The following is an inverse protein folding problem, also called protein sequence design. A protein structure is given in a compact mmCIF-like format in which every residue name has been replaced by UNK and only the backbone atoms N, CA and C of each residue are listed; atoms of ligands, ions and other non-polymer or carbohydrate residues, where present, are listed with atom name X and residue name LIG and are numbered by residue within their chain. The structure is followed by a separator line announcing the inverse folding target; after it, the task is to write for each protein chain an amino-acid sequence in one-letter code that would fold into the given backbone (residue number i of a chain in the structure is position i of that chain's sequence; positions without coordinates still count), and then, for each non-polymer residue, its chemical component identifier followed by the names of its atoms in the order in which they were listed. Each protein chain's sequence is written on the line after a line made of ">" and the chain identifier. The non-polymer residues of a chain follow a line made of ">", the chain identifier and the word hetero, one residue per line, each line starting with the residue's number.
data_IF_168506944732
#
_entry.id   IF_168506944732
#
_cell.length_a   1.000
_cell.length_b   1.000
_cell.length_c   1.000
_cell.angle_alpha   90.00
_cell.angle_beta   90.00
_cell.angle_gamma   90.00
#
_symmetry.space_group_name_H-M   'P 1'
#
loop_
_entity.id
_entity.type
_entity.pdbx_description
1 polymer ?
#
# COMPACT_ATOMS: atom_id res chain seq x y z
N UNK A 1 29.89 -23.90 5.95
CA UNK A 1 29.34 -23.67 4.70
C UNK A 1 27.89 -24.82 4.61
N UNK A 2 28.23 -26.14 5.04
CA UNK A 2 26.81 -27.17 4.85
C UNK A 2 26.34 -26.64 5.65
N UNK A 3 26.22 -26.48 6.74
CA UNK A 3 25.44 -26.12 8.32
C UNK A 3 24.78 -24.92 7.99
N UNK A 4 25.68 -24.18 7.47
CA UNK A 4 24.95 -22.91 7.21
C UNK A 4 23.56 -22.52 6.24
N UNK A 5 23.80 -23.41 5.30
CA UNK A 5 22.96 -23.58 4.29
C UNK A 5 22.29 -24.81 4.72
N UNK A 6 22.33 -25.69 5.45
CA UNK A 6 20.67 -26.13 6.04
C UNK A 6 20.13 -25.26 7.08
N UNK A 7 21.03 -24.20 8.23
CA UNK A 7 20.28 -23.47 8.76
C UNK A 7 18.73 -22.32 7.74
N UNK A 8 19.36 -22.08 6.32
CA UNK A 8 19.00 -21.17 5.47
C UNK A 8 18.06 -22.27 4.73
N UNK A 9 17.92 -23.37 4.71
CA UNK A 9 17.32 -24.00 3.95
C UNK A 9 15.24 -24.15 5.70
N UNK A 10 16.36 -24.48 6.74
CA UNK A 10 15.30 -24.03 7.82
C UNK A 10 14.41 -22.88 7.87
N UNK A 11 15.13 -21.95 7.80
CA UNK A 11 14.58 -20.78 7.71
C UNK A 11 13.86 -20.54 7.16
N UNK A 12 13.99 -20.67 5.82
CA UNK A 12 12.81 -20.59 4.34
C UNK A 12 11.81 -21.66 4.88
N UNK A 13 11.95 -22.92 5.17
CA UNK A 13 10.42 -23.89 5.77
C UNK A 13 9.71 -22.83 6.49
N UNK A 14 10.44 -22.42 7.71
CA UNK A 14 9.63 -21.64 8.35
C UNK A 14 9.15 -20.35 7.80
N UNK A 15 9.61 -19.68 7.02
CA UNK A 15 8.87 -18.37 6.16
C UNK A 15 7.67 -19.07 5.65
N UNK A 16 8.03 -20.16 4.79
CA UNK A 16 6.60 -20.46 4.28
C UNK A 16 5.73 -21.03 4.83
N UNK A 17 6.02 -21.15 6.49
CA UNK A 17 5.00 -21.80 7.46
C UNK A 17 3.83 -20.28 8.30
N UNK A 18 4.78 -19.29 8.34
CA UNK A 18 4.58 -18.60 8.43
C UNK A 18 3.92 -17.52 7.34
N UNK A 19 3.84 -17.66 6.05
CA UNK A 19 3.40 -17.25 4.50
C UNK A 19 2.07 -17.50 4.80
N UNK A 20 1.99 -18.89 4.62
CA UNK A 20 0.62 -19.83 4.83
C UNK A 20 0.05 -19.51 6.24
N UNK A 21 -0.11 -19.09 7.29
CA UNK A 21 -0.88 -18.69 8.43
C UNK A 21 -1.06 -17.15 8.22
N UNK A 22 -0.39 -16.29 7.22
CA UNK A 22 -1.41 -15.38 7.00
C UNK A 22 -2.02 -15.01 5.56
N UNK A 23 -1.92 -16.30 5.14
CA UNK A 23 -2.90 -16.43 4.28
C UNK A 23 -3.94 -16.90 4.64
N UNK A 24 -4.07 -17.86 5.78
CA UNK A 24 -5.21 -18.15 6.26
C UNK A 24 -5.88 -17.02 6.90
N UNK A 25 -5.17 -16.58 7.80
CA UNK A 25 -5.80 -14.93 8.41
C UNK A 25 -6.61 -14.37 7.14
N UNK A 26 -5.98 -13.78 6.23
CA UNK A 26 -6.41 -13.28 4.95
C UNK A 26 -7.73 -13.59 4.62
N UNK A 27 -7.84 -14.91 4.33
CA UNK A 27 -9.02 -16.07 3.80
C UNK A 27 -10.07 -16.30 4.86
N UNK A 28 -9.58 -16.36 6.35
CA UNK A 28 -10.33 -15.93 7.14
C UNK A 28 -10.95 -17.71 7.21
N UNK A 29 -9.65 -18.65 7.28
CA UNK A 29 -9.50 -20.13 7.33
C UNK A 29 -9.57 -20.28 8.50
N UNK A 30 -9.59 -21.31 9.03
CA UNK A 30 -9.96 -22.20 10.66
C UNK A 30 -9.67 -24.06 10.45
N UNK A 31 -9.49 -24.09 11.46
CA UNK A 31 -9.40 -25.69 11.84
C UNK A 31 -8.95 -26.64 10.57
N UNK A 32 -9.68 -27.23 9.99
CA UNK A 32 -8.99 -28.37 9.06
C UNK A 32 -9.03 -27.62 7.54
N UNK A 33 -9.39 -26.06 7.62
CA UNK A 33 -9.55 -25.79 5.99
C UNK A 33 -7.96 -24.99 6.20
N UNK A 34 -6.85 -25.11 6.79
CA UNK A 34 -5.81 -24.38 6.94
C UNK A 34 -5.05 -25.77 6.07
N UNK A 35 -5.49 -26.67 6.04
CA UNK A 35 -4.77 -27.79 5.31
C UNK A 35 -4.72 -27.51 3.79
N UNK A 36 -4.45 -26.64 3.14
CA UNK A 36 -4.22 -26.75 1.55
C UNK A 36 -2.82 -26.96 0.81
N UNK A 37 -2.70 -27.10 -0.39
CA UNK A 37 -1.19 -26.48 -0.72
C UNK A 37 -1.45 -25.82 -2.33
N UNK A 38 -0.12 -25.11 -2.22
CA UNK A 38 -0.42 -24.76 -4.06
C UNK A 38 0.57 -25.49 -4.65
N UNK A 39 -0.22 -26.12 -5.74
CA UNK A 39 0.48 -26.61 -6.97
C UNK A 39 1.34 -26.31 -7.93
N UNK A 40 0.59 -24.71 -8.25
CA UNK A 40 1.13 -24.06 -9.27
C UNK A 40 2.31 -23.04 -8.59
N UNK A 41 3.59 -23.39 -9.57
CA UNK A 41 4.33 -22.39 -9.28
C UNK A 41 3.97 -20.97 -10.07
N UNK A 42 4.59 -19.99 -9.48
CA UNK A 42 4.89 -18.36 -9.80
C UNK A 42 4.77 -18.47 -11.73
N UNK A 43 4.14 -17.94 -12.21
CA UNK A 43 3.83 -17.65 -13.39
C UNK A 43 5.08 -17.32 -14.29
N UNK A 44 5.55 -17.40 -15.52
CA UNK A 44 6.44 -16.01 -15.83
C UNK A 44 5.98 -14.81 -16.11
N UNK A 45 7.21 -13.99 -16.17
CA UNK A 45 6.40 -12.21 -16.57
C UNK A 45 5.98 -12.63 -18.07
N UNK A 46 4.86 -12.11 -18.52
CA UNK A 46 4.03 -12.36 -19.85
C UNK A 46 5.24 -11.39 -20.64
N UNK A 47 4.98 -12.13 -22.00
CA UNK A 47 5.25 -11.40 -23.14
C UNK A 47 4.89 -9.87 -23.10
N UNK A 48 3.63 -9.82 -22.69
CA UNK A 48 3.21 -8.21 -22.78
C UNK A 48 2.83 -7.89 -21.75
N UNK A 49 3.62 -6.37 -22.05
CA UNK A 49 3.62 -5.49 -21.00
C UNK A 49 2.42 -5.19 -20.58
N UNK A 50 2.01 -4.72 -19.18
CA UNK A 50 0.93 -4.05 -18.86
C UNK A 50 0.11 -2.92 -19.55
N UNK A 51 -0.78 -2.29 -19.96
CA UNK A 51 -1.16 -1.26 -20.41
C UNK A 51 -0.82 -0.46 -19.59
N UNK A 52 0.12 0.74 -19.79
CA UNK A 52 -0.17 1.61 -18.24
C UNK A 52 -0.53 3.35 -19.10
N UNK A 53 -1.54 3.16 -20.00
CA UNK A 53 -1.87 4.25 -21.13
C UNK A 53 -2.82 5.68 -20.15
N UNK A 54 -2.29 6.15 -19.58
CA UNK A 54 -3.22 7.37 -18.99
C UNK A 54 -3.52 6.93 -17.78
N UNK A 55 -2.43 6.52 -17.14
CA UNK A 55 -2.57 5.47 -15.86
C UNK A 55 -2.67 6.75 -14.41
N UNK A 56 -2.24 8.07 -14.78
CA UNK A 56 -2.72 8.89 -13.75
C UNK A 56 -4.25 9.66 -14.01
N UNK A 57 -4.90 9.37 -15.17
CA UNK A 57 -5.99 9.69 -14.89
C UNK A 57 -6.47 8.84 -14.72
N UNK A 58 -7.04 7.25 -14.81
CA UNK A 58 -7.63 6.18 -14.87
C UNK A 58 -7.36 5.78 -13.08
N UNK A 59 -6.08 6.43 -12.17
CA UNK A 59 -5.95 6.43 -11.18
C UNK A 59 -6.72 7.09 -9.78
N UNK A 60 -6.62 8.58 -10.84
CA UNK A 60 -7.44 9.38 -9.58
C UNK A 60 -8.43 9.25 -10.03
N UNK A 61 -9.46 8.89 -11.21
CA UNK A 61 -10.56 8.85 -11.38
C UNK A 61 -11.64 7.72 -10.48
N UNK A 62 -10.51 6.45 -10.77
CA UNK A 62 -11.15 5.14 -9.99
C UNK A 62 -11.40 5.73 -8.60
N UNK A 63 -10.47 6.65 -7.73
CA UNK A 63 -10.10 6.29 -6.05
C UNK A 63 -10.77 6.51 -4.99
N UNK A 64 -11.25 5.68 -4.85
CA UNK A 64 -12.26 5.67 -3.70
C UNK A 64 -12.08 6.47 -2.31
N UNK A 65 -10.64 6.95 -2.14
CA UNK A 65 -10.11 7.60 -1.32
C UNK A 65 -10.59 9.42 -1.72
N UNK A 66 -9.92 9.47 -2.77
CA UNK A 66 -10.81 10.80 -3.60
C UNK A 66 -12.03 11.46 -3.14
N UNK A 67 -13.13 10.21 -3.66
CA UNK A 67 -14.43 9.38 -3.62
C UNK A 67 -14.57 10.26 -1.93
N UNK A 68 -14.12 9.78 -1.37
CA UNK A 68 -14.76 10.29 0.28
C UNK A 68 -14.31 11.11 0.69
N UNK A 69 -13.06 11.94 -0.10
CA UNK A 69 -12.84 13.20 0.47
C UNK A 69 -13.49 14.46 -0.06
N UNK A 70 -14.12 13.89 -1.08
CA UNK A 70 -14.58 14.98 -2.08
C UNK A 70 -16.38 14.95 -1.67
N UNK A 71 -16.83 13.57 -0.92
CA UNK A 71 -17.93 13.84 -0.45
C UNK A 71 -17.76 14.29 1.04
N UNK A 72 -16.94 14.04 1.89
CA UNK A 72 -16.32 14.81 3.43
C UNK A 72 -16.55 16.05 3.03
N UNK A 73 -15.90 16.52 2.06
CA UNK A 73 -16.27 18.10 1.61
C UNK A 73 -17.55 18.78 1.21
N UNK A 74 -18.48 17.96 0.69
CA UNK A 74 -19.40 18.40 -0.09
C UNK A 74 -20.40 17.99 1.25
N UNK A 75 -20.55 16.84 2.24
CA UNK A 75 -20.93 17.03 3.53
C UNK A 75 -20.88 18.44 4.41
N UNK A 76 -19.68 18.79 4.62
CA UNK A 76 -19.22 19.86 5.57
C UNK A 76 -19.65 21.04 4.97
N UNK A 77 -20.05 21.46 3.40
CA UNK A 77 -20.26 22.70 2.45
C UNK A 77 -21.76 22.53 2.86
N UNK A 78 -22.51 21.71 3.06
CA UNK A 78 -23.94 21.77 2.96
C UNK A 78 -25.00 22.02 4.68
N UNK A 79 -24.20 21.31 5.36
CA UNK A 79 -23.59 21.39 7.17
C UNK A 79 -23.59 22.77 7.47
N UNK A 80 -22.59 23.47 6.55
CA UNK A 80 -22.27 25.17 6.89
C UNK A 80 -23.42 25.75 6.49
N UNK A 81 -24.24 25.53 5.43
CA UNK A 81 -25.27 25.99 4.68
C UNK A 81 -26.10 26.13 5.72
N UNK A 82 -26.63 24.86 6.21
CA UNK A 82 -28.29 24.67 7.35
C UNK A 82 -27.46 25.66 9.05
N UNK A 83 -26.37 25.55 9.01
CA UNK A 83 -26.14 26.14 10.14
C UNK A 83 -25.81 27.83 10.15
N UNK A 84 -25.62 28.13 8.98
CA UNK A 84 -25.78 29.61 8.60
C UNK A 84 -27.60 30.11 8.67
N UNK A 85 -28.14 29.12 7.73
CA UNK A 85 -29.79 29.11 7.89
C UNK A 85 -30.27 29.09 8.79
N UNK A 86 -30.26 28.46 9.99
CA UNK A 86 -30.90 28.51 11.81
C UNK A 86 -30.33 29.45 12.84
N UNK A 87 -28.93 30.28 12.20
CA UNK A 87 -28.61 31.44 12.98
C UNK A 87 -29.60 32.48 11.71
N UNK A 88 -29.81 32.78 11.14
CA UNK A 88 -29.97 33.86 10.48
C UNK A 88 -31.41 33.88 10.40
N UNK A 89 -32.55 32.42 10.41
CA UNK A 89 -33.73 32.32 10.69
C UNK A 89 -33.94 32.36 12.13
N UNK A 90 -34.60 33.41 12.71
CA UNK A 90 -35.23 32.96 14.62
C UNK A 90 -36.14 32.07 14.50
N UNK A 91 -35.54 31.48 15.18
CA UNK A 91 -36.63 30.27 15.97
C UNK A 91 -37.82 31.01 16.70
N UNK A 92 -38.80 30.79 16.09
CA UNK A 92 -40.14 32.20 16.38
C UNK A 92 -40.46 30.81 17.10
N UNK A 93 -40.23 31.47 18.69
CA UNK A 93 -41.39 30.49 19.86
C UNK A 93 -42.69 31.14 20.14
N UNK A 94 -43.41 30.43 20.08
CA UNK A 94 -45.11 30.46 20.21
C UNK A 94 -45.52 29.57 21.42
N UNK A 95 -45.65 29.67 22.21
CA UNK A 95 -45.89 29.04 23.43
C UNK A 95 -46.78 29.71 25.30
N UNK A 96 -47.28 29.11 25.48
CA UNK A 96 -48.33 29.69 26.84
C UNK A 96 -47.05 29.51 27.54
N UNK A 97 -47.45 30.40 28.67
CA UNK A 97 -46.41 30.92 30.06
C UNK A 97 -47.18 30.86 31.29
N UNK A 98 -47.24 29.90 32.25
CA UNK A 98 -48.08 29.99 33.28
C UNK A 98 -46.71 30.37 34.28
N UNK A 99 -47.24 31.08 35.23
CA UNK A 99 -46.30 31.81 36.25
C UNK A 99 -47.71 31.52 37.43
N UNK A 100 -46.99 30.96 38.42
CA UNK A 100 -48.06 30.75 39.70
C UNK A 100 -46.92 32.14 40.92
N UNK A 101 -47.77 32.66 41.49
CA UNK A 101 -47.36 33.85 41.90
C UNK A 101 -47.35 33.64 43.91
N UNK A 102 -48.41 32.79 44.08
CA UNK A 102 -49.15 32.40 45.07
C UNK A 102 -49.87 31.43 45.67
N UNK A 103 -49.52 30.42 46.31
CA UNK A 103 -51.33 28.90 46.12
C UNK A 103 -52.06 29.52 45.79
N UNK A 104 -53.00 29.28 44.52
CA UNK A 104 -54.30 29.48 44.00
C UNK A 104 -54.21 30.63 42.91
N UNK A 105 -53.43 31.14 42.35
CA UNK A 105 -53.42 32.79 41.35
C UNK A 105 -52.42 31.94 40.30
N UNK A 106 -52.80 31.31 38.95
CA UNK A 106 -52.05 30.91 38.02
C UNK A 106 -52.39 32.00 36.97
N UNK A 107 -51.56 33.05 36.38
CA UNK A 107 -51.38 33.56 35.59
C UNK A 107 -51.22 33.20 34.12
N UNK A 108 -51.49 32.97 32.95
CA UNK A 108 -51.89 32.01 32.23
C UNK A 108 -51.35 32.73 30.89
N UNK A 109 -50.51 33.18 30.40
CA UNK A 109 -50.31 34.48 29.04
C UNK A 109 -49.58 33.45 27.85
N UNK A 110 -50.01 34.33 26.30
CA UNK A 110 -49.54 33.77 25.39
C UNK A 110 -48.30 34.52 25.55
N UNK A 111 -46.87 33.68 25.19
CA UNK A 111 -45.81 34.35 25.25
C UNK A 111 -45.24 34.08 23.84
N UNK A 112 -44.66 35.58 23.10
CA UNK A 112 -44.49 35.43 21.49
C UNK A 112 -42.38 35.68 21.92
N UNK A 113 -41.65 34.86 21.84
CA UNK A 113 -40.21 35.20 21.77
C UNK A 113 -39.51 35.37 20.45
N UNK A 114 -39.39 36.38 20.11
CA UNK A 114 -38.61 36.59 18.63
C UNK A 114 -37.08 37.33 19.33
N UNK A 115 -36.36 36.10 19.09
CA UNK A 115 -34.63 36.32 19.17
C UNK A 115 -34.39 37.46 18.10
N UNK A 116 -33.60 38.69 18.13
CA UNK A 116 -33.72 39.37 17.29
C UNK A 116 -31.94 39.39 17.11
N UNK A 117 -31.46 39.03 16.59
CA UNK A 117 -29.96 38.90 16.06
C UNK A 117 -28.73 40.30 16.35
N UNK A 118 -29.35 41.28 17.21
CA UNK A 118 -28.76 42.44 16.98
C UNK A 118 -26.85 42.38 16.53
N UNK A 119 -26.26 41.34 17.72
CA UNK A 119 -24.47 41.25 17.49
C UNK A 119 -24.26 40.61 17.17
N UNK A 120 -24.61 39.20 17.51
CA UNK A 120 -24.48 37.60 16.26
C UNK A 120 -25.05 37.22 14.55
N UNK A 121 -24.27 37.72 13.65
CA UNK A 121 -25.50 37.45 12.04
C UNK A 121 -24.52 36.32 12.39
N UNK A 122 -24.35 35.40 12.80
CA UNK A 122 -23.51 33.73 12.53
C UNK A 122 -22.12 33.97 11.83
N UNK A 123 -21.34 35.07 12.26
CA UNK A 123 -20.14 35.31 11.34
C UNK A 123 -19.10 34.45 11.88
N UNK A 124 -18.92 34.15 13.18
CA UNK A 124 -18.24 33.01 13.48
C UNK A 124 -18.50 32.10 13.25
N UNK A 125 -19.91 31.54 12.89
CA UNK A 125 -20.05 29.99 12.29
C UNK A 125 -19.54 30.22 10.86
N UNK A 126 -19.74 31.10 10.42
CA UNK A 126 -19.55 31.28 8.75
C UNK A 126 -18.09 31.53 8.54
N UNK A 127 -17.09 31.56 9.53
CA UNK A 127 -15.94 31.85 9.58
C UNK A 127 -15.12 30.74 9.77
N UNK A 128 -15.41 29.90 11.00
CA UNK A 128 -15.31 28.26 11.32
C UNK A 128 -15.72 27.19 10.17
N UNK A 129 -16.99 27.71 9.38
CA UNK A 129 -17.32 26.65 8.62
C UNK A 129 -16.59 26.76 6.96
N UNK A 130 -16.04 28.55 6.46
CA UNK A 130 -15.40 28.30 5.39
C UNK A 130 -13.56 27.49 5.91
N UNK A 131 -13.12 28.16 7.12
CA UNK A 131 -11.71 27.29 7.40
C UNK A 131 -11.94 25.90 7.58
N UNK A 132 -12.87 25.52 8.11
CA UNK A 132 -12.76 23.96 7.34
C UNK A 132 -13.37 23.40 6.16
N UNK A 133 -14.05 24.06 5.33
CA UNK A 133 -14.02 24.00 3.74
C UNK A 133 -13.00 23.93 3.53
N UNK A 134 -11.97 24.64 3.45
CA UNK A 134 -11.06 25.10 2.94
C UNK A 134 -9.48 24.03 3.51
N UNK A 135 -9.55 23.43 4.69
CA UNK A 135 -9.09 22.67 5.21
C UNK A 135 -9.33 21.07 4.40
N UNK A 136 -10.51 21.09 4.18
CA UNK A 136 -11.16 20.05 3.48
C UNK A 136 -10.58 19.73 1.90
N UNK A 137 -10.64 20.67 1.51
CA UNK A 137 -9.81 21.18 0.43
C UNK A 137 -8.73 20.94 0.07
N UNK A 138 -7.45 21.62 1.03
CA UNK A 138 -6.62 21.08 0.95
C UNK A 138 -5.98 19.82 1.12
N UNK A 139 -6.57 19.37 1.74
CA UNK A 139 -6.47 17.35 2.14
C UNK A 139 -6.88 16.86 0.96
N UNK A 140 -7.89 17.27 0.14
CA UNK A 140 -8.52 16.80 -1.26
C UNK A 140 -7.55 16.71 -2.44
N UNK A 141 -6.88 18.07 -2.42
CA UNK A 141 -5.84 18.50 -3.52
C UNK A 141 -4.57 17.71 -2.81
N UNK A 142 -4.11 18.01 -1.35
CA UNK A 142 -3.03 17.00 -1.33
C UNK A 142 -3.12 15.58 -1.38
N UNK A 143 -4.02 15.14 -1.33
CA UNK A 143 -4.42 13.21 -1.45
C UNK A 143 -4.62 12.94 -3.12
N UNK A 144 -5.22 14.18 -4.18
CA UNK A 144 -5.08 13.70 -5.85
C UNK A 144 -3.24 13.60 -5.85
N UNK A 145 -2.78 14.78 -5.58
CA UNK A 145 -1.37 14.88 -5.83
C UNK A 145 -0.60 13.64 -5.53
N UNK A 146 -1.23 12.87 -4.08
CA UNK A 146 -0.57 11.71 -3.71
C UNK A 146 -0.71 10.51 -4.28
N UNK A 147 -2.15 10.71 -4.97
CA UNK A 147 -2.95 9.54 -6.03
C UNK A 147 -1.71 9.32 -7.13
N UNK A 148 -1.74 10.82 -7.46
CA UNK A 148 -0.58 10.61 -9.14
C UNK A 148 0.85 10.62 -8.59
N UNK A 149 0.88 10.49 -7.67
CA UNK A 149 2.80 10.34 -6.92
C UNK A 149 3.06 8.76 -6.92
N UNK A 150 1.81 8.00 -6.54
CA UNK A 150 1.43 6.71 -6.23
C UNK A 150 1.40 5.83 -7.81
N UNK A 151 0.89 6.25 -8.25
CA UNK A 151 0.46 6.13 -10.10
C UNK A 151 2.14 5.67 -10.25
N UNK A 152 2.67 6.52 -10.32
CA UNK A 152 4.24 6.95 -10.82
C UNK A 152 5.08 6.16 -10.63
N UNK A 153 5.16 6.05 -9.06
CA UNK A 153 5.90 5.59 -8.23
C UNK A 153 5.42 3.89 -8.30
N UNK A 154 4.27 3.24 -8.52
CA UNK A 154 4.08 1.76 -9.03
C UNK A 154 4.41 1.77 -10.24
N UNK A 155 4.28 1.95 -11.00
CA UNK A 155 4.82 2.10 -12.44
C UNK A 155 6.01 1.79 -12.87
N UNK A 156 6.91 3.01 -12.22
CA UNK A 156 7.95 2.71 -12.19
C UNK A 156 8.73 1.24 -11.39
N UNK A 157 8.52 0.99 -10.57
CA UNK A 157 8.70 -0.45 -9.76
C UNK A 157 8.16 -1.67 -10.63
N UNK A 158 7.48 -1.47 -11.09
CA UNK A 158 6.54 -2.47 -11.70
C UNK A 158 7.52 -2.49 -13.34
N UNK A 159 7.74 -1.32 -13.89
CA UNK A 159 8.58 -2.06 -15.03
C UNK A 159 9.98 -1.87 -15.10
N UNK A 160 10.69 -1.48 -13.33
CA UNK A 160 11.72 -2.09 -12.93
C UNK A 160 12.61 -3.63 -12.98
N UNK A 161 11.27 -3.97 -12.03
CA UNK A 161 10.79 -5.34 -11.91
C UNK A 161 11.06 -6.39 -12.47
N UNK A 162 10.05 -5.56 -13.73
CA UNK A 162 9.68 -6.24 -15.00
C UNK A 162 11.01 -6.83 -15.74
N UNK A 163 11.27 -5.46 -15.87
CA UNK A 163 13.42 -5.31 -16.57
C UNK A 163 14.08 -6.62 -15.46
N UNK A 164 14.12 -6.44 -14.25
CA UNK A 164 15.18 -7.11 -13.64
C UNK A 164 14.80 -8.75 -14.27
N UNK A 165 13.67 -8.91 -13.53
CA UNK A 165 13.16 -10.44 -14.09
C UNK A 165 13.56 -11.10 -15.57
N UNK A 166 12.98 -10.19 -16.26
CA UNK A 166 13.50 -10.76 -17.84
C UNK A 166 15.06 -10.59 -17.71
N UNK A 167 15.51 -9.52 -17.54
CA UNK A 167 17.35 -9.95 -17.86
C UNK A 167 18.03 -10.66 -16.95
N UNK A 168 17.14 -11.02 -15.66
CA UNK A 168 17.75 -12.63 -15.12
C UNK A 168 17.64 -13.91 -15.94
N UNK A 169 16.60 -13.88 -16.24
CA UNK A 169 15.73 -15.01 -17.30
C UNK A 169 16.45 -15.28 -18.53
N UNK A 170 17.03 -14.37 -19.10
CA UNK A 170 17.43 -14.30 -21.13
C UNK A 170 18.73 -14.12 -21.01
N UNK A 171 19.42 -13.52 -19.63
CA UNK A 171 20.74 -13.03 -19.72
C UNK A 171 21.65 -14.08 -18.98
N UNK A 172 21.51 -13.92 -17.44
CA UNK A 172 22.03 -14.11 -16.44
C UNK A 172 21.87 -15.78 -16.44
N UNK A 173 21.13 -16.22 -16.19
CA UNK A 173 20.87 -17.52 -16.10
C UNK A 173 21.37 -18.39 -17.34
N UNK A 174 21.61 -18.30 -18.54
CA UNK A 174 21.96 -19.04 -19.86
C UNK A 174 23.19 -19.13 -19.42
N UNK A 175 24.09 -17.33 -19.10
CA UNK A 175 24.94 -17.22 -18.86
C UNK A 175 26.05 -18.24 -18.13
N UNK A 176 25.28 -17.97 -17.04
CA UNK A 176 26.05 -18.75 -15.55
C UNK A 176 25.91 -20.37 -15.86
N UNK A 177 24.77 -20.70 -16.55
CA UNK A 177 24.70 -22.30 -17.14
C UNK A 177 26.38 -22.27 -18.40
N UNK A 178 26.33 -21.89 -19.33
CA UNK A 178 27.14 -21.63 -19.86
C UNK A 178 28.64 -21.94 -19.24
N UNK A 179 28.92 -20.74 -17.97
CA UNK A 179 30.34 -20.70 -17.40
C UNK A 179 30.60 -22.31 -16.40
N UNK A 180 29.07 -22.90 -15.97
CA UNK A 180 29.45 -23.85 -15.29
C UNK A 180 29.65 -24.96 -16.16
N UNK A 181 29.15 -25.15 -17.49
CA UNK A 181 29.39 -26.28 -18.62
C UNK A 181 30.88 -26.24 -18.89
N UNK A 182 31.59 -25.35 -19.12
CA UNK A 182 32.55 -24.77 -19.19
C UNK A 182 33.78 -25.49 -18.31
N UNK A 183 33.64 -24.15 -16.94
CA UNK A 183 34.18 -24.98 -15.82
C UNK A 183 34.23 -26.58 -15.59
N UNK A 184 33.16 -27.10 -15.57
CA UNK A 184 32.81 -28.30 -15.85
C UNK A 184 33.88 -29.51 -16.56
N UNK A 185 33.88 -28.66 -17.97
CA UNK A 185 34.52 -29.46 -19.19
C UNK A 185 36.27 -29.82 -18.41
N UNK A 186 36.40 -28.27 -18.40
CA UNK A 186 38.11 -27.92 -17.75
C UNK A 186 38.28 -29.00 -16.72
N UNK A 187 37.41 -28.87 -15.61
CA UNK A 187 37.32 -29.76 -14.36
C UNK A 187 37.96 -31.07 -15.30
N UNK A 188 37.28 -31.63 -15.67
CA UNK A 188 37.27 -32.95 -16.10
C UNK A 188 38.56 -33.25 -17.08
N UNK A 189 39.28 -32.57 -17.85
CA UNK A 189 40.09 -32.23 -18.59
C UNK A 189 41.49 -31.67 -17.13
N UNK A 190 41.30 -31.69 -16.06
CA UNK A 190 42.61 -31.51 -14.89
C UNK A 190 43.23 -30.18 -15.23
N UNK A 191 42.51 -29.44 -15.95
CA UNK A 191 42.82 -27.93 -16.39
C UNK A 191 42.66 -26.67 -15.21
N UNK A 192 41.39 -27.52 -14.20
CA UNK A 192 40.99 -26.71 -13.21
C UNK A 192 40.66 -27.33 -11.65
N UNK A 193 41.02 -26.81 -10.78
CA UNK A 193 40.70 -27.40 -9.41
C UNK A 193 39.13 -27.46 -8.78
N UNK A 194 38.42 -28.29 -8.19
CA UNK A 194 37.57 -28.28 -7.78
C UNK A 194 36.88 -27.22 -7.22
N UNK A 195 37.85 -26.51 -6.60
CA UNK A 195 37.34 -24.95 -6.19
C UNK A 195 36.38 -24.23 -6.88
N UNK A 196 37.23 -24.14 -8.37
CA UNK A 196 36.41 -23.33 -9.25
C UNK A 196 35.40 -24.02 -9.51
N UNK A 197 35.29 -25.28 -9.44
CA UNK A 197 34.10 -25.83 -10.13
C UNK A 197 32.94 -25.72 -9.39
N UNK A 198 33.05 -25.61 -7.56
CA UNK A 198 32.42 -25.50 -6.85
C UNK A 198 31.70 -23.87 -6.95
N UNK A 199 32.67 -23.24 -7.49
CA UNK A 199 32.20 -21.88 -6.97
C UNK A 199 31.21 -21.13 -8.13
N UNK A 200 31.47 -21.60 -9.56
CA UNK A 200 30.96 -21.61 -10.78
C UNK A 200 29.51 -22.58 -10.32
N UNK A 201 29.79 -23.53 -9.66
CA UNK A 201 28.34 -24.32 -9.17
C UNK A 201 27.43 -22.90 -8.36
N UNK A 202 27.99 -22.61 -7.12
CA UNK A 202 27.56 -21.95 -6.09
C UNK A 202 26.88 -20.62 -7.00
N UNK A 203 27.61 -19.79 -8.07
CA UNK A 203 27.18 -18.66 -8.23
C UNK A 203 25.87 -18.66 -9.80
N UNK A 204 25.60 -20.06 -9.88
CA UNK A 204 24.57 -20.49 -10.88
C UNK A 204 23.73 -20.71 -9.87
N UNK A 205 23.63 -21.25 -8.95
CA UNK A 205 22.41 -21.33 -7.84
C UNK A 205 21.77 -19.81 -7.05
N UNK A 206 22.46 -19.43 -6.98
CA UNK A 206 22.30 -18.11 -6.80
C UNK A 206 21.99 -17.01 -7.97
N UNK A 207 21.99 -17.21 -8.90
CA UNK A 207 21.33 -16.62 -9.98
C UNK A 207 19.90 -17.02 -10.27
N UNK A 208 19.76 -18.46 -10.17
CA UNK A 208 18.37 -18.88 -9.76
C UNK A 208 17.46 -18.41 -9.02
N UNK A 209 17.98 -18.36 -7.62
CA UNK A 209 17.51 -17.48 -6.37
C UNK A 209 17.40 -16.56 -6.32
N UNK A 210 17.93 -15.37 -7.40
CA UNK A 210 17.88 -14.04 -7.42
C UNK A 210 16.54 -14.14 -8.61
N UNK A 211 16.64 -15.02 -9.54
CA UNK A 211 15.80 -14.86 -10.50
C UNK A 211 14.08 -15.17 -10.02
N UNK A 212 14.39 -15.90 -9.20
CA UNK A 212 12.70 -16.00 -8.30
C UNK A 212 12.05 -15.42 -7.78
N UNK A 213 13.11 -14.23 -6.91
CA UNK A 213 12.74 -13.37 -6.07
C UNK A 213 12.36 -12.24 -6.86
N UNK A 214 12.75 -11.79 -7.94
CA UNK A 214 12.58 -10.97 -8.89
C UNK A 214 11.37 -10.96 -9.51
N UNK A 215 11.16 -12.21 -9.75
CA UNK A 215 9.69 -12.61 -10.38
C UNK A 215 8.87 -12.60 -9.35
N UNK A 216 8.90 -12.46 -8.01
CA UNK A 216 8.15 -12.66 -7.13
C UNK A 216 8.15 -10.60 -7.15
N UNK A 217 9.00 -10.34 -6.57
CA UNK A 217 8.96 -8.57 -7.16
C UNK A 217 8.04 -7.86 -7.86
N UNK A 218 7.95 -8.69 -9.20
CA UNK A 218 7.18 -8.39 -10.43
C UNK A 218 5.91 -8.94 -10.11
N UNK A 219 5.39 -9.73 -9.62
CA UNK A 219 4.34 -9.92 -9.32
C UNK A 219 3.69 -9.15 -8.04
N UNK A 220 4.52 -8.76 -6.93
CA UNK A 220 3.69 -7.73 -5.93
C UNK A 220 3.36 -6.73 -6.45
N UNK A 221 4.38 -5.98 -7.88
CA UNK A 221 4.60 -4.94 -7.91
C UNK A 221 3.13 -4.83 -8.92
N UNK A 222 2.92 -5.89 -9.72
CA UNK A 222 1.98 -5.89 -10.54
C UNK A 222 0.83 -5.50 -9.75
N UNK A 223 0.33 -6.19 -8.54
CA UNK A 223 -0.58 -6.48 -7.71
C UNK A 223 -1.13 -5.25 -7.13
N UNK A 224 -0.02 -4.67 -6.74
CA UNK A 224 -0.13 -3.21 -6.03
C UNK A 224 -0.48 -2.65 -7.36
N UNK A 225 -0.33 -2.50 -8.44
CA UNK A 225 -0.58 -1.67 -9.46
C UNK A 225 -2.14 -2.03 -9.93
N UNK A 226 -2.30 -3.06 -10.01
CA UNK A 226 -4.16 -3.36 -10.15
C UNK A 226 -4.91 -3.07 -9.46
N UNK A 227 -4.22 -3.44 -8.01
CA UNK A 227 -4.94 -2.43 -6.57
C UNK A 227 -5.12 -1.17 -6.94
N UNK A 228 -4.15 -0.61 -7.35
CA UNK A 228 -4.88 0.84 -7.20
C UNK A 228 -5.28 1.41 -8.50
N UNK A 229 -5.28 0.75 -9.65
CA UNK A 229 -6.30 0.83 -10.82
C UNK A 229 -7.76 0.63 -10.16
N UNK A 230 -7.47 -0.33 -9.00
CA UNK A 230 -9.17 -0.40 -8.84
C UNK A 230 -9.50 0.39 -7.52
N UNK A 231 -8.76 1.48 -7.52
CA UNK A 231 -9.20 3.17 -6.77
C UNK A 231 -8.74 2.57 -5.25
N UNK A 232 -8.24 1.41 -4.77
CA UNK A 232 -7.40 1.76 -3.36
C UNK A 232 -6.21 1.89 -3.68
N UNK A 233 -5.60 3.04 -2.64
CA UNK A 233 -4.36 3.25 -2.20
C UNK A 233 -3.73 1.82 -1.70
N UNK A 234 -3.01 1.56 -1.83
CA UNK A 234 -1.98 0.76 -0.98
C UNK A 234 -1.08 1.56 -0.11
N UNK A 235 -1.72 1.20 1.53
CA UNK A 235 -0.96 1.52 2.01
C UNK A 235 0.68 1.10 2.01
N UNK A 236 1.63 2.09 2.41
CA UNK A 236 2.90 1.35 2.30
C UNK A 236 3.06 0.35 3.73
N UNK A 237 2.47 -0.99 3.55
CA UNK A 237 2.23 -2.16 4.13
C UNK A 237 3.34 -2.89 3.93
N UNK A 238 4.51 -2.73 4.92
CA UNK A 238 5.16 -3.63 4.54
C UNK A 238 6.71 -3.86 3.13
N UNK A 239 7.36 -3.04 3.41
CA UNK A 239 8.74 -3.92 3.54
C UNK A 239 7.78 -5.14 3.72
N UNK A 240 8.17 -6.26 2.81
CA UNK A 240 8.12 -7.82 3.32
C UNK A 240 9.94 -7.60 4.14
N UNK A 241 9.22 -8.30 5.17
CA UNK A 241 11.06 -8.00 5.65
C UNK A 241 12.12 -8.64 4.61
N UNK A 242 13.15 -7.38 4.70
CA UNK A 242 13.92 -7.53 3.60
C UNK A 242 14.40 -9.13 3.63
N UNK A 243 14.28 -10.08 2.84
CA UNK A 243 14.94 -10.89 3.20
C UNK A 243 16.55 -10.89 3.45
N UNK A 244 17.25 -10.38 4.62
CA UNK A 244 18.64 -10.25 5.02
C UNK A 244 19.49 -10.88 3.87
N UNK A 245 19.86 -9.83 3.21
CA UNK A 245 20.76 -10.41 2.59
C UNK A 245 22.09 -11.01 3.32
N UNK A 246 22.57 -12.43 3.09
CA UNK A 246 23.32 -12.53 3.44
C UNK A 246 24.86 -11.79 3.47
N UNK A 247 25.79 -11.52 4.77
CA UNK A 247 26.52 -10.14 4.84
C UNK A 247 27.58 -10.59 3.76
N UNK A 248 27.54 -9.54 2.34
CA UNK A 248 28.86 -9.52 1.85
C UNK A 248 29.68 -10.00 2.46
N UNK A 249 30.50 -11.11 2.42
CA UNK A 249 31.99 -11.90 3.20
C UNK A 249 32.85 -11.20 1.56
N UNK A 250 32.84 -9.74 1.41
CA UNK A 250 34.05 -9.32 0.76
C UNK A 250 34.44 -8.34 2.01
N UNK A 251 35.44 -8.59 2.47
CA UNK A 251 36.53 -7.73 3.35
C UNK A 251 37.49 -8.11 3.99
N UNK A 252 38.08 -9.13 3.48
CA UNK A 252 39.64 -9.68 4.50
C UNK A 252 40.46 -9.30 3.03
N UNK A 253 41.03 -8.11 2.73
CA UNK A 253 42.20 -7.72 1.84
C UNK A 253 43.01 -6.77 3.21
N UNK A 254 43.26 -8.04 4.12
CA UNK A 254 44.65 -7.25 5.28
C UNK A 254 46.37 -7.23 4.55
N UNK A 255 46.16 -5.62 4.42
CA UNK A 255 47.95 -5.92 4.08
C UNK A 255 48.79 -6.32 5.45
N UNK A 256 49.95 -6.38 4.83
CA UNK A 256 51.02 -6.45 5.50
C UNK A 256 52.37 -7.24 5.50
N UNK A 257 53.06 -6.51 5.30
CA UNK A 257 54.61 -6.99 5.66
C UNK A 257 55.31 -7.60 4.19
#
# INVERSE_FOLDING_TARGET
>A
LYEERRLAVQSADLAVLEARERLNVLLGLWGGDTEWEITEMLPEVPAEPMDLSDLEKRTVGGSLNLAMAWQDLRTAAREMGVRVAEKVSPELAAGVEAEGEDPGVWEVGPMLALPIPLFDRGQAAKSRGNAQINRLWDHYTHLAVRVRSAARMARNRLLAARQRAVFYRDVVIPLREKILRQTQLRYNAMFLGVFQLLQARQLQTEARLRYVRELANYWIARLQMETLLQGRMVRDTATLPAMESAPDSAGMNGGGH
#
